data_IF_377066164538
#
_entry.id   IF_377066164538
#
_cell.length_a   1.000
_cell.length_b   1.000
_cell.length_c   1.000
_cell.angle_alpha   90.00
_cell.angle_beta   90.00
_cell.angle_gamma   90.00
#
_symmetry.space_group_name_H-M   'P 1'
#
loop_
_entity.id
_entity.type
_entity.pdbx_description
1 polymer ?
#
# COMPACT_ATOMS: atom_id res chain seq x y z
N UNK A 1 11.40 19.68 10.60
CA UNK A 1 9.66 19.74 10.24
C UNK A 1 9.05 18.22 11.03
N UNK A 2 7.85 17.95 11.28
CA UNK A 2 7.55 16.71 11.63
C UNK A 2 7.37 15.90 10.64
N UNK A 3 8.21 14.40 11.34
CA UNK A 3 8.70 13.31 10.10
C UNK A 3 7.22 12.64 10.60
N UNK A 4 6.84 11.83 9.69
CA UNK A 4 5.60 10.71 9.83
C UNK A 4 6.11 9.71 8.77
N UNK A 5 6.16 8.41 9.27
CA UNK A 5 6.40 6.92 9.34
C UNK A 5 5.43 6.81 7.89
N UNK A 6 5.71 6.13 6.78
CA UNK A 6 5.27 5.28 5.48
C UNK A 6 5.20 3.92 5.93
N UNK A 7 4.72 3.22 5.59
CA UNK A 7 4.29 1.93 5.84
C UNK A 7 3.41 1.79 4.40
N UNK A 8 4.11 0.30 4.11
CA UNK A 8 2.92 -0.55 3.43
C UNK A 8 2.29 -1.87 3.79
N UNK A 9 1.14 -1.63 3.73
CA UNK A 9 0.01 -2.85 4.90
C UNK A 9 -0.30 -3.53 3.86
N UNK A 10 -0.62 -4.90 4.25
CA UNK A 10 -0.93 -5.64 3.45
C UNK A 10 -2.20 -6.16 4.25
N UNK A 11 -3.96 -6.61 3.35
CA UNK A 11 -4.96 -7.40 4.29
C UNK A 11 -5.24 -8.72 3.38
N UNK A 12 -6.02 -9.12 4.25
CA UNK A 12 -6.26 -10.95 3.71
C UNK A 12 -7.57 -10.56 3.19
N UNK A 13 -7.37 -11.68 1.99
CA UNK A 13 -8.79 -11.34 1.35
C UNK A 13 -9.50 -12.65 1.03
N UNK A 14 -9.27 -13.48 2.18
CA UNK A 14 -9.64 -15.05 2.10
C UNK A 14 -8.86 -16.19 1.08
N UNK A 15 -9.35 -16.83 0.76
CA UNK A 15 -9.23 -18.03 -0.42
C UNK A 15 -10.54 -18.17 -1.64
N UNK A 16 -10.04 -18.64 -2.45
CA UNK A 16 -10.52 -19.17 -3.64
C UNK A 16 -11.54 -19.89 -3.48
N UNK A 17 -13.00 -19.52 -3.25
CA UNK A 17 -13.99 -20.84 -2.43
C UNK A 17 -14.01 -22.40 -3.55
N UNK A 18 -13.22 -22.19 -5.10
CA UNK A 18 -13.03 -23.10 -5.83
C UNK A 18 -11.99 -24.32 -5.78
N UNK A 19 -10.94 -23.57 -5.31
CA UNK A 19 -9.17 -23.87 -5.00
C UNK A 19 -8.80 -24.03 -3.96
N UNK A 20 -9.43 -23.42 -2.79
CA UNK A 20 -9.07 -23.17 -1.74
C UNK A 20 -7.34 -22.51 -1.44
N UNK A 21 -7.22 -21.95 -2.41
CA UNK A 21 -5.98 -20.79 -2.78
C UNK A 21 -6.17 -19.80 -1.61
N UNK A 22 -5.17 -19.11 -1.10
CA UNK A 22 -5.01 -17.55 -0.78
C UNK A 22 -5.09 -17.10 -1.93
N UNK A 23 -6.22 -16.27 -1.85
CA UNK A 23 -5.89 -14.68 -2.77
C UNK A 23 -5.20 -14.21 -2.36
N UNK A 24 -4.32 -13.35 -3.59
CA UNK A 24 -3.07 -12.23 -3.38
C UNK A 24 -3.80 -11.17 -2.37
N UNK A 25 -3.19 -10.86 -1.25
CA UNK A 25 -2.57 -9.74 -0.42
C UNK A 25 -3.64 -8.33 -1.48
N UNK A 26 -4.37 -7.97 -0.10
CA UNK A 26 -4.41 -6.30 -0.98
C UNK A 26 -3.47 -5.75 -0.50
N UNK A 27 -2.59 -4.77 -0.90
CA UNK A 27 -1.96 -4.12 -1.10
C UNK A 27 -2.18 -2.35 -0.65
N UNK A 28 -1.44 -1.46 0.41
CA UNK A 28 -1.84 0.10 0.68
C UNK A 28 -0.23 0.64 1.36
N UNK A 29 -0.33 1.83 0.97
CA UNK A 29 0.32 2.34 1.66
C UNK A 29 -0.34 3.55 2.81
N UNK A 30 0.56 3.31 3.52
CA UNK A 30 -0.34 3.97 5.03
C UNK A 30 0.68 5.14 5.31
N UNK A 31 0.71 6.38 5.45
CA UNK A 31 1.35 7.23 6.40
C UNK A 31 0.94 7.32 7.66
N UNK A 32 1.39 7.26 8.53
CA UNK A 32 1.06 7.14 10.16
C UNK A 32 0.68 8.70 10.71
N UNK A 33 -0.32 9.57 11.20
CA UNK A 33 -0.47 10.88 11.31
C UNK A 33 0.04 10.66 13.00
N UNK A 34 -1.06 9.80 13.71
CA UNK A 34 -1.43 9.83 15.07
C UNK A 34 -1.28 8.76 15.56
N UNK A 35 -0.58 8.39 16.59
CA UNK A 35 -0.53 6.85 17.45
C UNK A 35 -1.55 7.59 19.07
N UNK A 36 -2.43 7.02 19.16
CA UNK A 36 -3.11 7.49 21.01
C UNK A 36 -3.92 6.51 21.52
N UNK A 37 -3.53 5.66 22.55
CA UNK A 37 -4.38 4.83 23.12
C UNK A 37 -4.12 3.32 21.92
N UNK A 38 -5.46 3.25 22.10
CA UNK A 38 -5.49 2.27 20.92
C UNK A 38 -5.66 2.57 19.54
N UNK A 39 -5.64 3.60 18.80
CA UNK A 39 -5.91 4.25 17.53
C UNK A 39 -4.40 4.50 16.77
N UNK A 40 -4.28 4.07 15.85
CA UNK A 40 -3.46 4.58 14.82
C UNK A 40 -3.90 5.15 13.67
N UNK A 41 -4.40 6.32 13.43
CA UNK A 41 -4.90 7.21 12.63
C UNK A 41 -3.73 7.57 11.33
N UNK A 42 -4.25 7.29 10.33
CA UNK A 42 -2.92 7.94 9.45
C UNK A 42 -3.72 7.95 8.10
N UNK A 43 -3.00 8.14 6.70
CA UNK A 43 -3.56 8.58 5.34
C UNK A 43 -3.76 7.13 4.68
N UNK A 44 -4.76 6.49 4.30
CA UNK A 44 -3.94 5.05 3.42
C UNK A 44 -4.50 5.71 2.00
N UNK A 45 -3.26 4.99 0.73
CA UNK A 45 -3.68 4.83 -0.48
C UNK A 45 -3.55 3.62 -0.72
N UNK A 46 -4.77 3.51 -1.74
CA UNK A 46 -5.08 1.95 -2.19
C UNK A 46 -5.41 1.89 -3.33
N UNK A 47 -5.39 1.20 -4.39
CA UNK A 47 -5.86 0.41 -5.57
C UNK A 47 -7.42 -0.14 -4.95
N UNK A 48 -8.35 0.63 -5.81
CA UNK A 48 -10.35 -0.32 -5.64
C UNK A 48 -10.39 -0.87 -6.62
N UNK A 49 -11.40 -1.59 -6.46
CA UNK A 49 -11.56 -2.68 -7.62
C UNK A 49 -11.31 -3.78 -8.24
N UNK A 50 -11.56 -4.13 -9.69
CA UNK A 50 -11.32 -5.68 -10.10
C UNK A 50 -10.53 -5.83 -11.50
N UNK A 51 -9.83 -6.92 -11.35
CA UNK A 51 -9.40 -6.56 -12.61
C UNK A 51 -10.45 -6.50 -14.37
N UNK A 52 -9.58 -5.28 -14.90
CA UNK A 52 -10.36 -4.51 -15.63
C UNK A 52 -11.34 -3.73 -15.38
N UNK A 53 -11.04 -3.31 -14.32
CA UNK A 53 -11.76 -1.84 -13.38
C UNK A 53 -11.05 -1.33 -12.38
N UNK A 54 -10.06 -1.42 -12.46
CA UNK A 54 -8.85 -0.78 -11.33
C UNK A 54 -9.11 0.39 -11.23
N UNK A 55 -8.88 1.25 -9.97
CA UNK A 55 -9.21 2.44 -9.85
C UNK A 55 -8.25 3.52 -8.63
N UNK A 56 -7.91 4.07 -8.60
CA UNK A 56 -7.44 5.07 -7.61
C UNK A 56 -8.12 6.01 -7.01
N UNK A 57 -8.62 6.21 -5.84
CA UNK A 57 -9.75 7.25 -5.26
C UNK A 57 -9.20 8.49 -4.92
N UNK A 58 -7.82 8.17 -4.33
CA UNK A 58 -7.02 9.28 -3.33
C UNK A 58 -6.78 9.20 -2.21
N UNK A 59 -6.05 9.71 -0.89
CA UNK A 59 -6.10 9.73 -0.09
C UNK A 59 -7.50 9.38 0.82
N UNK A 60 -7.38 8.21 1.72
CA UNK A 60 -8.68 8.55 2.74
C UNK A 60 -7.71 7.65 4.38
N UNK A 61 -8.49 8.79 5.09
CA UNK A 61 -8.62 8.72 6.46
C UNK A 61 -8.41 7.67 7.11
N UNK A 62 -8.16 7.08 7.47
CA UNK A 62 -8.19 5.66 8.36
C UNK A 62 -7.55 5.60 9.77
N UNK A 63 -8.32 4.65 10.43
CA UNK A 63 -7.56 4.01 11.07
C UNK A 63 -7.18 2.83 11.71
N UNK A 64 -5.86 2.81 11.33
CA UNK A 64 -5.42 1.05 11.00
C UNK A 64 -6.08 -0.13 11.95
N UNK A 65 -5.72 0.56 13.53
CA UNK A 65 -5.99 -0.51 14.62
C UNK A 65 -7.33 -1.51 14.59
N UNK A 66 -8.56 -0.65 13.78
CA UNK A 66 -9.77 -1.02 13.54
C UNK A 66 -9.80 -2.15 12.46
N UNK A 67 -8.73 -2.44 11.50
CA UNK A 67 -8.46 -3.24 10.28
C UNK A 67 -8.27 -4.71 10.70
N UNK A 68 -9.31 -5.39 11.13
CA UNK A 68 -9.41 -6.82 11.05
C UNK A 68 -8.71 -8.12 10.08
N UNK A 69 -8.89 -7.51 8.82
CA UNK A 69 -8.25 -7.86 7.88
C UNK A 69 -6.44 -8.00 7.41
N UNK A 70 -5.96 -6.92 8.42
CA UNK A 70 -4.35 -6.80 8.45
C UNK A 70 -3.66 -7.82 8.91
N UNK A 71 -2.76 -7.97 7.77
CA UNK A 71 -1.78 -9.28 8.03
C UNK A 71 -0.37 -8.79 8.71
N UNK A 72 0.71 -8.18 7.62
CA UNK A 72 1.64 -7.56 7.98
C UNK A 72 1.72 -6.03 7.74
N UNK A 73 2.92 -5.43 8.19
CA UNK A 73 2.84 -3.52 8.15
C UNK A 73 4.88 -3.50 8.14
N UNK A 74 5.00 -2.86 6.85
CA UNK A 74 6.43 -3.09 6.45
C UNK A 74 6.49 -1.58 6.82
N UNK A 75 7.22 -0.88 7.06
CA UNK A 75 8.15 0.37 7.34
C UNK A 75 8.90 0.75 6.48
N UNK A 76 8.64 1.44 5.69
CA UNK A 76 8.98 1.84 4.03
C UNK A 76 10.26 2.81 3.84
N UNK A 77 9.70 4.01 5.34
CA UNK A 77 10.41 5.47 5.55
C UNK A 77 10.02 6.27 5.74
N UNK A 78 10.07 7.60 5.44
CA UNK A 78 9.59 8.87 6.41
C UNK A 78 9.69 9.84 5.40
N UNK A 79 8.08 10.88 5.98
CA UNK A 79 7.75 11.68 4.83
C UNK A 79 7.59 13.01 5.96
N UNK A 80 8.19 13.94 5.35
CA UNK A 80 7.59 15.46 5.93
C UNK A 80 6.49 15.65 5.70
N UNK A 81 5.60 16.17 6.95
CA UNK A 81 3.89 16.88 7.12
C UNK A 81 3.94 17.56 6.07
N UNK A 82 4.40 18.33 5.39
CA UNK A 82 4.24 19.32 4.24
C UNK A 82 4.81 18.52 2.85
N UNK A 83 5.03 17.42 2.81
CA UNK A 83 5.03 16.22 1.54
C UNK A 83 4.05 15.65 1.54
N UNK A 84 2.84 15.66 2.51
CA UNK A 84 2.01 14.74 2.61
C UNK A 84 1.33 14.76 1.07
N UNK A 85 0.83 16.43 0.45
CA UNK A 85 0.37 15.79 -0.75
C UNK A 85 1.18 15.36 -2.12
N UNK A 86 2.86 15.79 -1.55
CA UNK A 86 3.35 15.27 -2.80
C UNK A 86 3.55 13.31 -2.97
N UNK A 87 3.02 12.69 -1.90
CA UNK A 87 3.17 11.65 -1.87
C UNK A 87 1.91 11.07 -2.58
N UNK A 88 0.47 12.04 -2.02
CA UNK A 88 -0.66 11.50 -2.87
C UNK A 88 -0.42 11.56 -4.39
N UNK A 89 0.25 12.92 -4.65
CA UNK A 89 0.92 13.19 -6.24
C UNK A 89 1.23 12.19 -7.11
N UNK A 90 2.27 11.82 -6.63
CA UNK A 90 2.86 10.47 -6.91
C UNK A 90 2.47 8.94 -7.12
N UNK A 91 1.33 8.88 -5.86
CA UNK A 91 0.39 7.63 -6.31
C UNK A 91 -0.43 7.99 -7.32
N UNK A 92 -0.77 9.33 -7.59
CA UNK A 92 -2.06 9.05 -8.47
C UNK A 92 -1.79 9.15 -9.99
N UNK A 93 0.01 9.28 -10.49
CA UNK A 93 0.23 9.22 -11.38
C UNK A 93 0.87 7.52 -12.19
N UNK A 94 0.86 6.86 -10.90
CA UNK A 94 1.30 5.16 -11.06
C UNK A 94 0.53 4.62 -12.37
N UNK A 95 0.62 4.15 -13.27
CA UNK A 95 -0.05 3.42 -14.01
C UNK A 95 -1.13 2.42 -13.30
N UNK A 96 -2.06 2.35 -13.69
CA UNK A 96 -3.38 1.64 -13.67
C UNK A 96 -3.55 0.97 -15.22
N UNK A 97 -3.15 -0.52 -15.16
CA UNK A 97 -3.86 -1.56 -15.90
C UNK A 97 -5.32 -1.82 -16.07
N UNK A 98 -6.33 -1.54 -17.14
CA UNK A 98 -7.66 -1.78 -16.70
C UNK A 98 -7.62 -2.89 -18.01
N UNK A 99 -6.34 -3.48 -18.33
CA UNK A 99 -6.97 -4.91 -19.28
C UNK A 99 -7.38 -6.15 -18.25
N UNK A 100 -8.30 -6.67 -18.14
CA UNK A 100 -8.54 -7.92 -17.38
C UNK A 100 -7.95 -8.99 -17.26
N UNK A 101 -7.45 -9.21 -18.63
CA UNK A 101 -6.39 -10.86 -18.43
C UNK A 101 -4.66 -10.13 -18.14
N UNK A 102 -4.56 -9.10 -17.88
CA UNK A 102 -3.14 -8.77 -17.80
C UNK A 102 -2.40 -9.23 -16.47
N UNK A 103 -3.27 -10.08 -15.91
CA UNK A 103 -2.62 -10.41 -14.51
C UNK A 103 -1.80 -9.23 -13.70
N UNK A 104 -2.19 -7.88 -13.81
CA UNK A 104 -1.69 -6.79 -13.28
C UNK A 104 -3.02 -6.45 -11.95
N UNK A 105 -2.23 -6.53 -11.10
CA UNK A 105 -3.25 -5.75 -9.58
C UNK A 105 -2.60 -4.86 -8.45
N UNK A 106 -3.11 -5.00 -7.65
CA UNK A 106 -2.92 -3.94 -6.44
C UNK A 106 -1.34 -3.93 -5.90
N UNK A 107 -1.05 -5.34 -5.99
CA UNK A 107 0.72 -5.51 -5.75
C UNK A 107 1.70 -4.62 -6.91
N UNK A 108 1.27 -4.96 -8.17
CA UNK A 108 2.03 -4.09 -9.30
C UNK A 108 1.93 -2.75 -9.40
N UNK A 109 0.55 -2.38 -8.53
CA UNK A 109 0.28 -0.94 -8.28
C UNK A 109 1.50 -0.35 -6.92
N UNK A 110 1.28 -0.91 -5.72
CA UNK A 110 2.11 -0.63 -4.96
C UNK A 110 3.45 -0.96 -5.56
N UNK A 111 4.12 -1.38 -5.91
CA UNK A 111 5.65 -1.61 -6.58
C UNK A 111 5.90 -0.69 -7.21
N UNK A 112 5.22 -0.14 -8.23
CA UNK A 112 5.68 0.86 -9.04
C UNK A 112 5.21 2.42 -8.34
N UNK A 113 4.35 2.18 -7.45
CA UNK A 113 4.33 3.29 -6.83
C UNK A 113 5.48 3.48 -5.71
N UNK A 114 6.04 2.51 -5.09
CA UNK A 114 7.46 1.91 -4.27
C UNK A 114 8.35 2.70 -4.58
N UNK A 115 8.84 2.52 -6.19
CA UNK A 115 10.14 3.26 -6.53
C UNK A 115 10.03 4.71 -7.04
N UNK A 116 8.59 5.26 -7.43
CA UNK A 116 8.54 6.24 -7.52
C UNK A 116 8.84 6.94 -5.99
N UNK A 117 8.13 6.34 -4.92
CA UNK A 117 8.31 7.09 -3.77
C UNK A 117 9.53 7.40 -3.33
N UNK A 118 10.27 6.05 -3.51
CA UNK A 118 12.21 6.25 -3.73
C UNK A 118 12.59 7.29 -4.29
N UNK A 119 12.85 7.37 -5.81
CA UNK A 119 12.71 8.53 -6.83
C UNK A 119 13.12 9.39 -6.05
N UNK A 120 12.37 9.76 -4.82
CA UNK A 120 11.96 11.17 -4.33
C UNK A 120 12.52 11.40 -3.06
N UNK A 121 13.27 10.06 -2.17
CA UNK A 121 13.72 9.71 -1.02
C UNK A 121 12.86 9.64 0.29
N UNK A 122 11.34 9.51 -0.54
CA UNK A 122 10.87 8.87 0.87
C UNK A 122 10.66 7.40 1.50
N UNK A 123 11.79 6.33 0.46
CA UNK A 123 11.68 5.38 0.99
C UNK A 123 13.25 4.85 1.13
N UNK A 124 13.68 4.40 1.82
CA UNK A 124 15.28 3.68 2.47
C UNK A 124 15.45 2.66 1.00
N UNK A 125 16.56 3.71 1.01
CA UNK A 125 17.89 3.48 -0.36
C UNK A 125 17.51 1.42 -0.29
N UNK A 126 17.56 0.89 1.01
CA UNK A 126 18.25 -0.69 0.80
C UNK A 126 16.82 -1.04 0.72
N UNK A 127 15.74 -1.08 0.66
CA UNK A 127 14.32 -1.59 0.06
C UNK A 127 14.20 -1.51 -1.33
N UNK A 128 14.23 -2.96 -1.53
CA UNK A 128 14.09 -2.76 -3.40
C UNK A 128 12.78 -3.28 -3.43
N UNK A 129 12.03 -3.21 -4.80
CA UNK A 129 10.80 -3.88 -4.83
C UNK A 129 11.23 -5.39 -4.68
N UNK A 130 12.27 -6.18 -4.82
CA UNK A 130 11.90 -7.09 -4.94
C UNK A 130 11.97 -7.74 -3.46
N UNK A 131 12.70 -6.95 -2.92
CA UNK A 131 13.20 -7.53 -1.20
C UNK A 131 11.32 -6.83 -0.36
N UNK A 132 10.60 -6.24 -0.65
CA UNK A 132 9.57 -5.58 -0.48
C UNK A 132 8.11 -6.95 -0.68
N UNK A 133 8.28 -7.62 -2.28
CA UNK A 133 7.35 -8.39 -2.55
C UNK A 133 7.36 -9.95 -2.05
N UNK A 134 9.19 -10.26 -1.50
CA UNK A 134 9.25 -11.04 -0.72
C UNK A 134 8.81 -11.13 0.44
N UNK A 135 8.76 -9.87 1.47
CA UNK A 135 8.35 -9.83 2.75
C UNK A 135 6.96 -10.12 2.94
N UNK A 136 6.32 -9.29 1.95
CA UNK A 136 5.23 -9.11 1.89
C UNK A 136 3.80 -10.38 1.56
N UNK A 137 4.71 -10.79 0.90
CA UNK A 137 4.02 -12.21 0.44
C UNK A 137 2.76 -12.85 1.08
N UNK A 138 2.14 -13.59 0.20
CA UNK A 138 1.10 -14.66 1.31
C UNK A 138 2.04 -15.34 1.62
N UNK A 139 1.52 -16.14 3.13
CA UNK A 139 2.14 -16.89 4.03
C UNK A 139 1.38 -18.34 3.13
N UNK A 140 1.85 -19.33 2.87
CA UNK A 140 0.89 -20.25 2.42
C UNK A 140 1.13 -21.44 3.78
#
# INVERSE_FOLDING_TARGET
MTKRTLYLVTYDRGTYATTGKVKPYHWSFFVQLEVRGAQNLGIAHQLRGMPGAFYYKGPEEVDLAKSGSRKEELELGEVDDSELGRVHEILSQVRIDTVESSGWNCQDWALDGLERLKEEGFIYEYLTGEAVKNWLREKV
#
